data_IF_747171009553
#
_entry.id   IF_747171009553
#
_cell.length_a   1.000
_cell.length_b   1.000
_cell.length_c   1.000
_cell.angle_alpha   90.00
_cell.angle_beta   90.00
_cell.angle_gamma   90.00
#
_symmetry.space_group_name_H-M   'P 1'
#
loop_
_entity.id
_entity.type
_entity.pdbx_description
1 polymer ?
#
# COMPACT_ATOMS: atom_id res chain seq x y z
N UNK A 1 20.59 -8.18 6.13
CA UNK A 1 19.67 -7.03 5.57
C UNK A 1 19.14 -6.64 6.70
N UNK A 2 19.36 -5.09 6.74
CA UNK A 2 18.25 -4.34 8.34
C UNK A 2 16.53 -4.74 7.73
N UNK A 3 16.04 -5.87 8.14
CA UNK A 3 14.61 -5.49 7.70
C UNK A 3 13.64 -4.68 7.36
N UNK A 4 13.79 -3.41 8.03
CA UNK A 4 12.82 -2.45 7.47
C UNK A 4 13.13 -1.99 5.88
N UNK A 5 15.02 -1.72 5.77
CA UNK A 5 15.45 -1.53 4.47
C UNK A 5 14.77 -2.18 3.19
N UNK A 6 14.85 -3.40 3.76
CA UNK A 6 13.65 -4.33 2.67
C UNK A 6 13.07 -4.45 2.41
N UNK A 7 11.93 -3.64 3.16
CA UNK A 7 10.74 -3.47 3.23
C UNK A 7 10.33 -2.40 2.45
N UNK A 8 11.15 -1.24 3.16
CA UNK A 8 10.83 -0.23 2.30
C UNK A 8 11.00 0.05 0.70
N UNK A 9 12.44 -0.81 -0.11
CA UNK A 9 12.24 -1.16 -1.24
C UNK A 9 11.51 -1.70 -2.08
N UNK A 10 11.07 -3.16 -1.42
CA UNK A 10 9.91 -4.06 -1.93
C UNK A 10 8.53 -2.70 -2.22
N UNK A 11 8.21 -2.39 -1.10
CA UNK A 11 7.11 -1.28 -1.12
C UNK A 11 7.38 -0.11 -2.55
N UNK A 12 8.34 0.42 -2.36
CA UNK A 12 8.60 1.43 -3.31
C UNK A 12 8.39 0.81 -4.92
N UNK A 13 9.09 -0.47 -5.12
CA UNK A 13 9.07 -0.94 -6.52
C UNK A 13 7.15 -1.54 -6.35
N UNK A 14 6.89 -2.23 -5.81
CA UNK A 14 5.39 -2.37 -5.99
C UNK A 14 4.77 -0.98 -6.35
N UNK A 15 4.83 0.20 -5.61
CA UNK A 15 4.10 1.38 -5.75
C UNK A 15 4.13 1.93 -7.53
N UNK A 16 5.48 1.98 -7.47
CA UNK A 16 5.98 1.96 -9.11
C UNK A 16 5.79 0.98 -9.99
N UNK A 17 5.46 0.03 -10.16
CA UNK A 17 5.16 -1.23 -10.86
C UNK A 17 3.83 -1.11 -11.30
N UNK A 18 2.87 -0.52 -10.01
CA UNK A 18 1.25 -0.29 -10.56
C UNK A 18 1.26 1.08 -10.59
N UNK A 19 2.37 2.72 -10.76
CA UNK A 19 1.93 3.81 -10.94
C UNK A 19 0.78 4.16 -9.79
N UNK A 20 1.12 3.55 -8.63
CA UNK A 20 0.46 4.36 -7.15
C UNK A 20 1.31 5.82 -7.01
N UNK A 21 0.40 6.97 -6.77
CA UNK A 21 1.31 7.90 -6.56
C UNK A 21 1.33 7.91 -4.79
N UNK A 22 2.72 8.47 -4.56
CA UNK A 22 3.34 8.41 -3.64
C UNK A 22 4.15 9.34 -3.08
N UNK A 23 4.29 9.79 -1.88
CA UNK A 23 5.28 10.51 -1.59
C UNK A 23 5.66 9.74 -0.40
N UNK A 24 7.40 9.91 -0.42
CA UNK A 24 8.34 9.24 0.54
C UNK A 24 9.06 10.57 1.45
N UNK A 25 8.99 10.63 2.94
CA UNK A 25 9.75 10.95 4.16
C UNK A 25 10.31 9.82 5.05
N UNK A 26 11.71 10.01 5.24
CA UNK A 26 12.00 9.24 5.96
C UNK A 26 11.54 7.90 5.88
N UNK A 27 10.98 7.50 7.21
CA UNK A 27 10.73 5.74 7.05
C UNK A 27 9.23 5.92 7.07
N UNK A 28 7.86 7.28 6.62
CA UNK A 28 6.71 7.10 6.29
C UNK A 28 6.56 7.15 4.77
N UNK A 29 5.65 6.72 4.40
CA UNK A 29 5.39 6.85 2.94
C UNK A 29 3.82 7.42 2.84
N UNK A 30 3.38 8.33 2.33
CA UNK A 30 1.80 8.54 1.93
C UNK A 30 1.81 8.52 0.50
N UNK A 31 0.32 8.24 0.47
CA UNK A 31 -0.15 7.96 -1.57
C UNK A 31 -1.26 7.87 -1.25
N UNK A 32 -1.76 8.24 -2.49
CA UNK A 32 -3.01 7.79 -2.82
C UNK A 32 -3.25 7.29 -4.14
N UNK A 33 -4.76 6.84 -4.86
CA UNK A 33 -4.91 5.85 -5.63
C UNK A 33 -6.22 6.30 -6.26
N UNK A 34 -6.48 6.52 -7.90
CA UNK A 34 -7.53 6.57 -8.21
C UNK A 34 -7.95 5.00 -8.48
N UNK A 35 -9.48 5.13 -7.95
CA UNK A 35 -10.12 3.91 -8.44
C UNK A 35 -11.38 3.68 -8.92
N UNK A 36 -11.70 2.79 -10.29
CA UNK A 36 -13.37 3.04 -10.90
C UNK A 36 -13.92 1.93 -9.56
N UNK A 37 -15.39 2.79 -8.87
CA UNK A 37 -15.91 1.74 -8.54
C UNK A 37 -17.06 2.16 -8.32
N UNK A 38 -18.26 0.95 -9.43
CA UNK A 38 -19.01 1.13 -9.62
C UNK A 38 -19.93 2.54 -10.61
N UNK A 39 -18.34 2.96 -11.51
CA UNK A 39 -18.90 4.25 -12.42
C UNK A 39 -18.57 5.27 -12.16
N UNK A 40 -18.36 5.03 -10.88
CA UNK A 40 -17.77 6.85 -9.81
C UNK A 40 -16.01 6.06 -9.86
N UNK A 41 -15.38 7.61 -9.80
CA UNK A 41 -13.99 7.81 -9.51
C UNK A 41 -13.85 8.06 -8.12
N UNK A 42 -13.23 7.03 -7.54
CA UNK A 42 -13.04 7.32 -5.90
C UNK A 42 -11.21 7.55 -5.55
N UNK A 43 -11.38 8.12 -4.68
CA UNK A 43 -9.42 8.45 -4.53
C UNK A 43 -9.32 7.50 -2.95
N UNK A 44 -8.52 6.35 -2.89
CA UNK A 44 -7.99 5.98 -2.14
C UNK A 44 -6.69 6.35 -1.87
N UNK A 45 -6.50 6.84 -0.36
CA UNK A 45 -5.85 7.60 0.56
C UNK A 45 -4.63 6.44 1.49
N UNK A 46 -3.61 6.53 1.85
CA UNK A 46 -2.88 5.24 2.70
C UNK A 46 -1.83 5.96 3.30
N UNK A 47 -1.41 5.39 4.21
CA UNK A 47 0.07 5.99 5.45
C UNK A 47 0.52 4.75 5.50
N UNK A 48 1.95 5.21 5.53
CA UNK A 48 2.89 3.59 6.33
C UNK A 48 3.91 4.28 6.79
N UNK A 49 4.00 3.95 8.01
CA UNK A 49 5.23 3.91 8.82
C UNK A 49 5.93 2.48 9.30
N UNK A 50 7.17 3.04 8.97
CA UNK A 50 8.17 1.76 9.25
C UNK A 50 8.42 1.93 10.49
N UNK A 51 8.71 0.51 11.26
CA UNK A 51 9.55 1.02 12.63
C UNK A 51 10.66 0.06 12.70
N UNK A 52 11.36 -0.80 13.73
CA UNK A 52 12.30 -1.44 13.54
C UNK A 52 11.82 -3.02 13.16
N UNK A 53 10.71 -3.42 14.84
CA UNK A 53 10.00 -4.18 13.87
C UNK A 53 8.74 -4.66 13.62
N UNK A 54 7.87 -3.41 13.16
CA UNK A 54 6.64 -3.49 12.70
C UNK A 54 6.40 -2.34 11.62
N UNK A 55 5.45 -2.62 10.58
CA UNK A 55 5.08 -1.67 9.86
C UNK A 55 3.38 -1.35 10.30
N UNK A 56 3.26 -0.16 10.88
CA UNK A 56 1.84 0.54 10.96
C UNK A 56 1.42 1.33 9.70
N UNK A 57 0.11 0.68 9.76
CA UNK A 57 -0.64 1.21 8.35
C UNK A 57 -1.75 1.82 8.60
N UNK A 58 -2.11 3.21 7.53
CA UNK A 58 -3.75 3.25 7.63
C UNK A 58 -4.16 3.58 6.75
N UNK A 59 -4.63 3.23 6.10
CA UNK A 59 -5.98 3.65 4.77
C UNK A 59 -7.16 4.01 5.19
N UNK A 60 -7.54 4.97 3.99
CA UNK A 60 -8.56 5.07 4.05
C UNK A 60 -9.66 4.80 2.70
N UNK A 61 -10.36 4.12 2.66
CA UNK A 61 -11.24 3.83 1.03
C UNK A 61 -12.02 5.01 0.09
N UNK A 62 -11.98 6.18 1.18
CA UNK A 62 -13.02 6.78 0.07
C UNK A 62 -12.47 8.19 0.89
N UNK A 63 -11.60 8.97 0.04
CA UNK A 63 -11.39 10.59 0.42
C UNK A 63 -12.66 11.38 1.06
N UNK A 64 -13.57 11.09 0.75
CA UNK A 64 -15.36 11.65 1.06
C UNK A 64 -15.60 11.39 2.13
N UNK A 65 -14.88 10.37 2.67
CA UNK A 65 -15.54 9.63 3.88
C UNK A 65 -14.80 10.22 5.07
N UNK A 66 -15.41 9.85 6.67
CA UNK A 66 -13.84 10.10 7.63
C UNK A 66 -13.53 8.92 8.43
N UNK A 67 -14.04 7.76 7.96
CA UNK A 67 -13.84 6.62 8.55
C UNK A 67 -12.12 6.32 8.01
N UNK A 68 -11.12 6.09 8.61
CA UNK A 68 -10.20 5.23 8.55
C UNK A 68 -9.71 4.04 8.89
N UNK A 69 -9.60 2.96 8.18
CA UNK A 69 -9.03 1.71 9.05
C UNK A 69 -7.65 1.56 9.28
N UNK A 70 -7.01 1.22 10.84
CA UNK A 70 -5.69 0.68 10.59
C UNK A 70 -5.54 -1.14 10.62
N UNK A 71 -3.75 -0.96 10.29
CA UNK A 71 -3.36 -2.31 10.80
C UNK A 71 -2.08 -1.99 10.59
N UNK A 72 -1.56 -3.46 12.13
CA UNK A 72 0.02 -3.36 12.44
C UNK A 72 0.43 -4.37 12.02
N UNK A 73 1.36 -4.76 11.63
CA UNK A 73 2.11 -6.13 11.38
C UNK A 73 3.81 -6.18 10.61
N UNK A 74 3.87 -7.56 11.48
CA UNK A 74 6.00 -7.22 10.61
C UNK A 74 5.64 -7.61 9.58
N UNK A 75 4.84 -8.45 9.09
CA UNK A 75 4.69 -9.17 7.61
C UNK A 75 4.25 -8.13 6.68
N UNK A 76 5.42 -8.21 5.35
CA UNK A 76 4.77 -7.35 4.25
C UNK A 76 4.09 -7.49 3.44
N UNK A 77 3.28 -9.17 3.57
CA UNK A 77 2.43 -9.08 2.74
C UNK A 77 1.07 -8.85 3.19
N UNK A 78 1.07 -8.84 4.72
CA UNK A 78 0.04 -8.46 4.74
C UNK A 78 -0.36 -7.21 5.12
N UNK A 79 0.21 -6.04 4.66
CA UNK A 79 0.39 -4.84 4.60
C UNK A 79 -0.02 -4.83 3.13
N UNK A 80 0.42 -5.17 2.17
CA UNK A 80 0.07 -5.17 0.79
C UNK A 80 -1.45 -5.87 0.44
N UNK A 81 -1.71 -6.86 0.76
CA UNK A 81 -3.17 -7.28 0.97
C UNK A 81 -4.25 -6.26 1.40
N UNK A 82 -3.45 -5.93 2.69
CA UNK A 82 -4.46 -4.90 3.62
C UNK A 82 -4.66 -3.76 2.60
N UNK A 83 -3.87 -3.09 2.18
CA UNK A 83 -3.82 -1.48 1.10
C UNK A 83 -4.29 -2.02 -0.20
N UNK A 84 -3.72 -3.14 -0.90
CA UNK A 84 -4.24 -2.84 -2.01
C UNK A 84 -4.27 -4.72 -2.56
N UNK A 85 -5.49 -4.68 -2.08
CA UNK A 85 -5.89 -6.57 -2.33
C UNK A 85 -6.09 -6.79 -3.71
N UNK A 86 -6.67 -5.91 -4.58
CA UNK A 86 -6.87 -6.32 -6.14
C UNK A 86 -5.52 -5.83 -6.76
N UNK A 87 -4.68 -5.03 -6.22
CA UNK A 87 -3.34 -5.03 -6.90
C UNK A 87 -2.34 -5.84 -6.93
N UNK A 88 -2.38 -6.46 -5.50
CA UNK A 88 -1.70 -8.12 -5.09
C UNK A 88 -2.22 -9.02 -5.98
N UNK A 89 -3.80 -9.37 -6.27
CA UNK A 89 -4.66 -9.99 -7.25
C UNK A 89 -3.58 -10.16 -8.51
N UNK A 90 -3.65 -9.25 -9.19
CA UNK A 90 -3.54 -8.59 -10.54
C UNK A 90 -1.62 -9.28 -10.45
N UNK A 91 -0.68 -9.00 -9.46
CA UNK A 91 0.26 -9.38 -9.30
C UNK A 91 0.68 -10.69 -9.34
N UNK A 92 -0.21 -11.52 -8.30
CA UNK A 92 -0.10 -12.99 -8.26
C UNK A 92 -0.81 -13.38 -9.76
N UNK A 93 -1.39 -13.09 -10.75
CA UNK A 93 -2.18 -13.50 -12.40
C UNK A 93 -0.76 -13.28 -12.86
N UNK A 94 -0.25 -12.20 -13.14
CA UNK A 94 1.00 -12.08 -13.60
C UNK A 94 1.98 -12.98 -13.69
N UNK A 95 2.80 -13.09 -12.28
CA UNK A 95 3.49 -14.32 -12.01
C UNK A 95 3.09 -15.77 -12.41
N UNK A 96 1.72 -16.00 -12.96
CA UNK A 96 1.67 -17.22 -13.03
C UNK A 96 1.37 -17.43 -14.74
N UNK A 97 1.64 -16.24 -15.28
CA UNK A 97 1.78 -16.12 -16.69
C UNK A 97 3.16 -16.06 -17.62
N UNK A 98 3.93 -15.85 -16.69
CA UNK A 98 5.41 -15.83 -16.53
C UNK A 98 6.24 -17.10 -16.73
#
# INVERSE_FOLDING_TARGET
MNSSLYHVKTILLFLKYFEVEFVKNEDVILGKRHCYQKGDIITKSFFIKFNDDNIYTIKKENDFLTETVDLVSAKLDEILEFLFPDLVRVLKIDYLLY
#
